data_IF_039923861105
#
_entry.id   IF_039923861105
#
_cell.length_a   1.000
_cell.length_b   1.000
_cell.length_c   1.000
_cell.angle_alpha   90.00
_cell.angle_beta   90.00
_cell.angle_gamma   90.00
#
_symmetry.space_group_name_H-M   'P 1'
#
loop_
_entity.id
_entity.type
_entity.pdbx_description
1 polymer ?
#
# COMPACT_ATOMS: atom_id res chain seq x y z
N UNK A 1 0.46 41.49 22.12
CA UNK A 1 0.55 40.20 22.27
C UNK A 1 -0.65 39.09 21.83
N UNK A 2 -1.07 38.62 21.00
CA UNK A 2 -1.98 37.62 21.18
C UNK A 2 -1.43 36.54 19.94
N UNK A 3 -1.17 35.94 20.57
CA UNK A 3 -0.65 34.74 19.41
C UNK A 3 -1.68 34.02 19.26
N UNK A 4 -1.73 34.52 17.89
CA UNK A 4 -3.12 34.16 16.81
C UNK A 4 -2.23 31.82 16.82
N UNK A 5 -3.38 30.85 17.49
CA UNK A 5 -3.89 29.48 17.00
C UNK A 5 -4.42 29.79 15.71
N UNK A 6 -3.35 29.55 14.75
CA UNK A 6 -3.96 28.99 13.50
C UNK A 6 -4.04 27.94 13.94
N UNK A 7 -4.77 27.05 13.43
CA UNK A 7 -5.36 25.82 13.31
C UNK A 7 -4.87 24.46 12.89
N UNK A 8 -4.04 24.01 13.89
CA UNK A 8 -2.66 22.26 13.81
C UNK A 8 -3.91 21.62 12.93
N UNK A 9 -4.37 21.22 12.18
CA UNK A 9 -5.26 20.36 12.26
C UNK A 9 -6.05 20.06 10.33
N UNK A 10 -5.67 20.98 9.24
CA UNK A 10 -5.71 20.89 8.40
C UNK A 10 -4.02 20.57 7.42
N UNK A 11 -4.12 19.79 6.66
CA UNK A 11 -2.61 19.46 5.41
C UNK A 11 -2.95 20.23 4.51
N UNK A 12 -3.96 20.83 3.96
CA UNK A 12 -4.15 21.69 2.84
C UNK A 12 -3.95 22.72 2.77
N UNK A 13 -3.32 23.47 1.43
CA UNK A 13 -3.37 24.73 1.55
C UNK A 13 -4.81 25.24 0.29
N UNK A 14 -5.12 26.48 0.24
CA UNK A 14 -6.23 26.75 -0.15
C UNK A 14 -5.64 26.13 -1.72
N UNK A 15 -4.35 26.34 -2.26
CA UNK A 15 -3.85 25.78 -3.69
C UNK A 15 -3.80 24.27 -3.80
N UNK A 16 -4.04 23.71 -3.25
CA UNK A 16 -4.22 22.13 -3.31
C UNK A 16 -2.79 21.35 -3.55
N UNK A 17 -1.67 22.21 -2.41
CA UNK A 17 -0.73 21.93 -2.43
C UNK A 17 -0.18 21.59 -1.00
N UNK A 18 0.21 20.79 -0.01
CA UNK A 18 0.75 20.80 1.47
C UNK A 18 1.71 22.42 2.17
N UNK A 19 0.52 23.09 2.99
CA UNK A 19 1.37 24.26 3.38
C UNK A 19 2.69 24.06 4.19
N UNK A 20 3.50 22.36 4.29
CA UNK A 20 4.70 22.47 5.40
C UNK A 20 5.58 22.29 4.22
N UNK A 21 5.64 21.33 3.31
CA UNK A 21 6.22 20.95 2.14
C UNK A 21 6.78 21.84 0.67
N UNK A 22 5.28 22.52 0.67
CA UNK A 22 4.87 23.01 -0.80
C UNK A 22 4.91 21.85 -1.76
N UNK A 23 4.86 20.61 -1.83
CA UNK A 23 4.64 19.52 -2.62
C UNK A 23 2.89 18.94 -2.57
N UNK A 24 2.70 18.74 -3.67
CA UNK A 24 1.61 17.82 -3.71
C UNK A 24 0.76 16.36 -2.65
N UNK A 25 0.41 16.97 -2.29
CA UNK A 25 -0.21 15.07 -1.74
C UNK A 25 -0.42 13.98 -2.35
N UNK A 26 -0.12 13.29 -1.64
CA UNK A 26 0.29 11.66 -2.20
C UNK A 26 -0.81 11.50 -3.05
N UNK A 27 -0.75 11.08 -4.26
CA UNK A 27 -2.32 10.90 -5.01
C UNK A 27 -2.90 9.36 -4.26
N UNK A 28 -2.83 8.67 -3.94
CA UNK A 28 -3.47 7.72 -2.99
C UNK A 28 -4.10 8.23 -1.35
N UNK A 29 -3.04 8.35 -0.79
CA UNK A 29 -3.56 8.79 0.69
C UNK A 29 -3.87 10.24 0.89
N UNK A 30 -4.06 11.24 -0.33
CA UNK A 30 -4.55 12.86 0.10
C UNK A 30 -3.37 13.24 1.31
N UNK A 31 -2.47 12.56 1.78
CA UNK A 31 -1.56 13.32 2.80
C UNK A 31 -0.21 13.16 1.91
N UNK A 32 0.44 14.96 3.04
CA UNK A 32 2.47 14.99 2.13
C UNK A 32 2.77 14.02 2.61
N UNK A 33 3.81 13.36 2.27
CA UNK A 33 4.80 12.65 2.92
C UNK A 33 6.10 13.22 3.65
N UNK A 34 5.79 14.63 3.61
CA UNK A 34 6.48 15.25 4.90
C UNK A 34 5.63 15.50 6.36
N UNK A 35 4.38 15.17 6.36
CA UNK A 35 3.96 14.74 7.40
C UNK A 35 4.14 13.18 8.19
N UNK A 36 5.15 13.59 9.03
CA UNK A 36 5.62 12.41 10.06
C UNK A 36 4.40 11.45 10.58
N UNK A 37 4.03 10.78 9.32
CA UNK A 37 2.86 9.27 9.94
C UNK A 37 3.76 8.87 11.05
N UNK A 38 2.61 9.16 12.09
CA UNK A 38 2.71 7.99 13.42
C UNK A 38 3.32 7.24 13.26
N UNK A 39 5.03 6.71 13.71
CA UNK A 39 5.11 5.00 13.74
C UNK A 39 5.10 4.44 14.53
N UNK A 40 3.91 3.77 14.24
CA UNK A 40 2.71 3.08 15.14
C UNK A 40 3.55 1.58 15.57
N UNK A 41 4.06 1.70 16.90
CA UNK A 41 4.86 0.40 17.52
C UNK A 41 5.27 -0.94 16.43
N UNK A 42 6.67 -0.73 17.40
CA UNK A 42 7.82 -1.80 16.79
C UNK A 42 6.95 -3.13 16.72
N UNK A 43 6.66 -3.84 15.73
CA UNK A 43 6.26 -5.26 15.80
C UNK A 43 6.10 -5.03 13.89
N UNK A 44 6.12 -7.11 13.95
CA UNK A 44 5.32 -7.30 12.30
C UNK A 44 3.93 -6.76 12.27
N UNK A 45 3.06 -6.09 11.55
CA UNK A 45 1.69 -5.53 11.92
C UNK A 45 1.15 -6.82 10.88
N UNK A 46 0.35 -7.65 12.01
CA UNK A 46 -0.12 -8.59 11.21
C UNK A 46 -1.43 -7.92 10.38
N UNK A 47 -1.40 -8.28 9.15
CA UNK A 47 -2.39 -7.85 8.03
C UNK A 47 -3.04 -8.86 7.73
N UNK A 48 -4.55 -8.56 7.59
CA UNK A 48 -5.26 -9.69 6.61
C UNK A 48 -5.03 -9.64 5.19
N UNK A 49 -4.69 -10.12 4.31
CA UNK A 49 -4.88 -10.05 2.94
C UNK A 49 -6.52 -10.73 2.39
N UNK A 50 -7.13 -10.43 1.43
CA UNK A 50 -8.30 -10.80 1.18
C UNK A 50 -7.88 -10.76 -0.59
N UNK A 51 -7.63 -11.85 -0.77
CA UNK A 51 -7.46 -11.86 -2.43
C UNK A 51 -8.82 -12.47 -3.42
N UNK A 52 -8.69 -11.80 -4.07
CA UNK A 52 -9.82 -12.33 -5.23
C UNK A 52 -9.58 -11.96 -6.33
N UNK A 53 -9.46 -13.38 -6.70
CA UNK A 53 -8.78 -13.80 -8.36
C UNK A 53 -9.98 -14.44 -8.87
N UNK A 54 -10.43 -14.19 -10.17
CA UNK A 54 -11.53 -15.06 -10.79
C UNK A 54 -12.31 -16.18 -10.40
N UNK A 55 -11.91 -16.97 -9.45
CA UNK A 55 -12.43 -18.27 -9.06
C UNK A 55 -11.81 -18.43 -7.57
N UNK A 56 -10.95 -18.01 -6.88
CA UNK A 56 -10.66 -18.34 -6.02
C UNK A 56 -10.44 -17.07 -4.99
N UNK A 57 -10.70 -17.50 -4.12
CA UNK A 57 -10.61 -16.43 -2.75
C UNK A 57 -10.04 -16.56 -1.43
N UNK A 58 -8.55 -16.01 -1.87
CA UNK A 58 -7.91 -16.46 -0.60
C UNK A 58 -8.39 -15.42 0.49
N UNK A 59 -8.74 -15.87 1.46
CA UNK A 59 -9.37 -14.82 2.56
C UNK A 59 -8.17 -15.39 3.96
N UNK A 60 -7.90 -14.47 4.81
CA UNK A 60 -6.59 -15.11 5.62
C UNK A 60 -5.31 -14.94 5.66
N UNK A 61 -4.66 -14.15 4.68
CA UNK A 61 -3.30 -14.50 4.16
C UNK A 61 -2.43 -13.23 5.38
N UNK A 62 -1.73 -13.92 6.37
CA UNK A 62 -1.65 -13.30 7.12
C UNK A 62 -0.41 -13.03 7.07
N UNK A 63 0.18 -11.56 6.88
CA UNK A 63 1.25 -10.76 6.02
C UNK A 63 2.66 -11.24 7.31
N UNK A 64 3.19 -11.97 6.27
CA UNK A 64 5.01 -11.48 7.35
C UNK A 64 5.86 -10.34 7.42
N UNK A 65 7.14 -10.88 7.63
CA UNK A 65 7.90 -9.45 7.40
C UNK A 65 8.51 -8.91 5.94
N UNK A 66 8.17 -10.32 5.35
CA UNK A 66 8.06 -10.08 3.41
C UNK A 66 7.41 -11.05 2.94
N UNK A 67 6.84 -10.75 2.51
CA UNK A 67 5.63 -11.50 1.45
C UNK A 67 5.18 -11.19 0.36
N UNK A 68 5.98 -12.19 -0.51
CA UNK A 68 5.58 -11.98 -1.91
C UNK A 68 5.14 -12.41 -2.80
N UNK A 69 4.45 -11.23 -3.93
CA UNK A 69 3.03 -12.19 -4.60
C UNK A 69 3.58 -12.59 -5.61
N UNK A 70 2.97 -13.13 -6.62
CA UNK A 70 2.98 -13.47 -8.15
C UNK A 70 2.96 -14.97 -8.44
N UNK A 71 3.16 -15.63 -9.77
CA UNK A 71 2.77 -16.59 -10.28
C UNK A 71 3.60 -17.97 -9.89
N UNK A 72 4.56 -17.46 -9.69
CA UNK A 72 5.36 -18.89 -9.21
C UNK A 72 5.08 -19.62 -7.81
N UNK A 73 5.60 -20.73 -8.06
CA UNK A 73 5.77 -21.64 -6.84
C UNK A 73 6.08 -21.25 -5.76
N UNK A 74 6.97 -20.31 -5.97
CA UNK A 74 7.57 -19.72 -4.58
C UNK A 74 7.57 -18.44 -3.89
N UNK A 75 6.50 -18.15 -4.92
CA UNK A 75 5.75 -16.86 -3.94
C UNK A 75 4.66 -17.47 -2.69
N UNK A 76 4.93 -16.54 -1.68
CA UNK A 76 4.05 -16.89 -0.75
C UNK A 76 2.56 -16.73 -0.93
N UNK A 77 1.96 -15.67 -1.90
CA UNK A 77 0.89 -15.90 -2.16
C UNK A 77 1.13 -15.64 -3.94
N UNK A 78 0.53 -17.13 -4.13
CA UNK A 78 0.25 -17.54 -5.64
C UNK A 78 -0.80 -17.05 -6.22
N UNK A 79 -0.83 -16.07 -7.82
CA UNK A 79 -1.73 -15.62 -8.14
C UNK A 79 -1.95 -16.62 -9.28
N UNK A 80 -2.72 -17.67 -9.01
CA UNK A 80 -3.08 -18.99 -10.25
C UNK A 80 -4.09 -17.89 -11.04
N UNK A 81 -3.69 -18.73 -12.54
CA UNK A 81 -4.05 -18.32 -13.56
C UNK A 81 -4.36 -17.15 -13.69
N UNK A 82 -3.55 -16.05 -13.29
CA UNK A 82 -3.56 -14.80 -14.38
C UNK A 82 -2.08 -14.75 -15.03
N UNK A 83 -2.28 -14.54 -16.59
CA UNK A 83 -1.51 -14.49 -17.54
C UNK A 83 -0.97 -12.87 -17.56
N UNK A 84 -0.81 -11.83 -16.49
CA UNK A 84 -0.44 -10.37 -16.65
C UNK A 84 0.46 -10.27 -15.16
N UNK A 85 0.15 -11.17 -13.99
CA UNK A 85 1.00 -11.39 -13.39
C UNK A 85 2.69 -12.00 -13.42
N UNK A 86 3.51 -11.34 -12.70
CA UNK A 86 4.57 -12.09 -13.05
C UNK A 86 5.15 -12.68 -11.96
N UNK A 87 6.05 -13.67 -12.15
CA UNK A 87 6.78 -14.93 -11.52
C UNK A 87 6.98 -14.72 -10.11
N UNK A 88 7.73 -13.13 -10.26
CA UNK A 88 7.93 -13.00 -8.74
C UNK A 88 7.12 -10.87 -8.87
N UNK A 89 5.99 -10.52 -8.59
CA UNK A 89 5.62 -9.95 -9.08
C UNK A 89 5.66 -8.67 -8.25
N UNK A 90 5.43 -8.52 -7.19
CA UNK A 90 5.61 -7.25 -6.08
C UNK A 90 5.95 -8.27 -4.64
N UNK A 91 5.88 -7.62 -3.90
CA UNK A 91 6.27 -7.86 -2.56
C UNK A 91 5.63 -6.99 -1.17
N UNK A 92 5.01 -7.29 -0.74
CA UNK A 92 4.45 -6.66 0.38
C UNK A 92 5.35 -6.83 1.90
N UNK A 93 5.93 -6.10 2.22
CA UNK A 93 7.04 -5.97 3.70
C UNK A 93 6.30 -5.00 4.61
N UNK A 94 6.71 -5.77 6.01
CA UNK A 94 6.83 -4.60 7.03
C UNK A 94 8.17 -3.67 7.05
N UNK A 95 7.99 -2.61 6.80
CA UNK A 95 9.09 -1.27 7.19
C UNK A 95 8.49 -0.45 8.05
N UNK A 96 9.11 -0.19 9.46
CA UNK A 96 9.11 0.66 10.00
C UNK A 96 7.68 0.12 11.10
N UNK A 97 7.58 -1.00 10.79
CA UNK A 97 5.83 -0.70 11.82
C UNK A 97 4.47 -0.49 10.76
N UNK A 98 5.15 -0.27 9.85
CA UNK A 98 3.91 -0.24 8.03
C UNK A 98 4.26 -1.13 7.57
N UNK A 99 3.02 -1.70 6.64
CA UNK A 99 3.20 -2.19 5.64
C UNK A 99 3.05 -1.12 4.08
N UNK A 100 4.21 -1.92 3.44
CA UNK A 100 4.84 -0.92 2.35
C UNK A 100 4.79 -2.25 0.82
N UNK A 101 4.00 -2.13 0.13
CA UNK A 101 4.06 -3.05 -0.73
C UNK A 101 5.42 -2.35 -2.24
N UNK A 102 5.47 -3.21 -2.93
CA UNK A 102 6.85 -2.65 -3.99
C UNK A 102 7.01 -3.56 -5.14
N UNK A 103 6.53 -2.98 -6.20
CA UNK A 103 6.87 -3.90 -7.68
C UNK A 103 8.02 -4.08 -7.78
N UNK A 104 8.53 -5.30 -8.41
CA UNK A 104 9.69 -6.03 -8.31
C UNK A 104 10.40 -6.57 -10.27
N UNK A 105 9.84 -5.07 -10.67
CA UNK A 105 9.71 -5.05 -12.30
C UNK A 105 8.67 -5.60 -12.89
N UNK A 106 7.74 -5.99 -12.35
CA UNK A 106 6.58 -6.71 -13.41
C UNK A 106 6.21 -5.97 -14.68
N UNK A 107 5.74 -7.12 -15.50
CA UNK A 107 5.49 -6.52 -16.74
C UNK A 107 3.99 -5.64 -16.71
N UNK A 108 2.90 -6.19 -16.15
CA UNK A 108 1.91 -5.39 -16.41
C UNK A 108 1.86 -4.03 -14.64
N UNK A 109 2.72 -4.01 -14.04
CA UNK A 109 3.16 -3.36 -12.78
C UNK A 109 1.98 -3.26 -11.88
N UNK A 110 2.21 -2.87 -10.64
CA UNK A 110 1.32 -3.17 -9.37
C UNK A 110 0.40 -1.81 -9.39
N UNK A 111 -0.82 -1.94 -8.87
CA UNK A 111 -1.49 -0.56 -8.75
C UNK A 111 -2.26 -0.99 -7.29
N UNK A 112 -2.27 0.74 -6.56
CA UNK A 112 -2.70 0.44 -5.15
C UNK A 112 -3.89 2.04 -5.62
N UNK A 113 -5.23 1.56 -5.28
CA UNK A 113 -6.26 2.34 -5.31
C UNK A 113 -6.34 2.92 -6.88
N UNK A 114 -6.02 2.07 -7.82
CA UNK A 114 -6.62 2.30 -9.27
C UNK A 114 -4.45 2.76 -9.79
N UNK A 115 -4.05 3.81 -8.88
CA UNK A 115 -3.16 4.36 -8.86
C UNK A 115 -1.42 3.38 -9.18
N UNK A 116 -1.11 3.14 -10.18
CA UNK A 116 0.17 2.36 -10.74
C UNK A 116 1.56 3.15 -9.77
N UNK A 117 1.86 1.88 -8.94
CA UNK A 117 3.04 2.07 -8.06
C UNK A 117 4.05 1.82 -8.62
N UNK A 118 5.31 1.94 -7.83
CA UNK A 118 6.45 1.22 -7.95
C UNK A 118 7.18 1.07 -6.42
N UNK A 119 6.84 1.87 -5.07
CA UNK A 119 6.56 1.16 -3.94
C UNK A 119 5.69 2.22 -3.31
N UNK A 120 4.75 1.77 -2.22
CA UNK A 120 3.51 2.55 -1.78
C UNK A 120 3.47 2.02 -0.46
N UNK A 121 3.31 2.61 0.92
CA UNK A 121 2.98 2.83 1.91
C UNK A 121 1.08 2.14 2.10
N UNK A 122 0.80 0.92 2.46
CA UNK A 122 -0.23 0.79 2.82
C UNK A 122 -1.15 0.87 3.76
N UNK A 123 -2.07 1.45 3.55
CA UNK A 123 -2.98 1.45 4.45
C UNK A 123 -4.36 0.61 5.13
N UNK A 124 -5.09 0.32 6.02
CA UNK A 124 -5.94 -0.03 6.10
C UNK A 124 -7.15 0.11 5.23
N UNK A 125 -7.87 -1.04 4.63
CA UNK A 125 -9.06 -1.00 3.67
C UNK A 125 -8.45 -0.38 1.91
N UNK A 126 -7.09 -0.37 1.76
CA UNK A 126 -6.35 -0.17 0.31
C UNK A 126 -6.71 -1.60 -0.36
N UNK A 127 -6.71 -1.30 -1.59
CA UNK A 127 -7.00 -2.33 -2.45
C UNK A 127 -5.71 -2.13 -3.59
N UNK A 128 -5.38 -3.60 -3.58
CA UNK A 128 -4.04 -3.58 -4.56
C UNK A 128 -4.44 -4.56 -5.64
N UNK A 129 -3.88 -4.06 -6.67
CA UNK A 129 -4.41 -4.59 -8.29
C UNK A 129 -3.29 -5.04 -8.78
N UNK A 130 -3.06 -6.30 -9.47
CA UNK A 130 -1.90 -6.88 -9.80
C UNK A 130 -2.51 -7.76 -11.00
N UNK A 131 -2.05 -7.27 -12.42
CA UNK A 131 -2.89 -7.90 -13.47
C UNK A 131 -4.28 -8.06 -13.32
N UNK A 132 -4.52 -8.88 -13.52
CA UNK A 132 -6.40 -9.53 -13.37
C UNK A 132 -6.67 -9.96 -11.62
N UNK A 133 -6.21 -9.51 -11.17
CA UNK A 133 -6.17 -10.22 -9.53
C UNK A 133 -6.25 -8.85 -8.52
N UNK A 134 -7.57 -8.96 -7.78
CA UNK A 134 -7.33 -7.44 -7.14
C UNK A 134 -7.18 -8.05 -5.24
N UNK A 135 -7.39 -7.62 -4.90
CA UNK A 135 -6.71 -7.17 -3.34
C UNK A 135 -6.97 -6.77 -2.04
N UNK A 136 -7.72 -6.83 -1.11
CA UNK A 136 -8.34 -5.93 -0.35
C UNK A 136 -7.08 -6.57 1.09
N UNK A 137 -6.61 -5.28 1.35
CA UNK A 137 -5.36 -4.85 2.98
C UNK A 137 -6.80 -4.53 4.03
N UNK A 138 -6.43 -5.56 5.01
CA UNK A 138 -7.51 -5.49 6.44
C UNK A 138 -6.02 -5.31 7.44
N UNK A 139 -5.78 -4.49 8.03
CA UNK A 139 -4.71 -3.90 9.28
C UNK A 139 -5.11 -4.83 10.52
N UNK A 140 -4.83 -5.42 11.36
CA UNK A 140 -5.41 -5.73 12.36
C UNK A 140 -4.50 -5.39 13.48
#
# INVERSE_FOLDING_TARGET
MAAALIDRRRALAATGVCRRCGERPHPITGRCECLPRPVGRRGPRLARLSVVHADHTYSDVVIGPSTVLGTSRRCHIRLRGDPKASERHAVIESEEGRLVVRDLGSKAGTYVNGLRVTRQVLEDTDEIVIGESSMLVEII
#
